data_IF_928711029593
#
_entry.id   IF_928711029593
#
_cell.length_a   1.000
_cell.length_b   1.000
_cell.length_c   1.000
_cell.angle_alpha   90.00
_cell.angle_beta   90.00
_cell.angle_gamma   90.00
#
_symmetry.space_group_name_H-M   'P 1'
#
loop_
_entity.id
_entity.type
_entity.pdbx_description
1 polymer ?
#
# COMPACT_ATOMS: atom_id res chain seq x y z
N UNK A 1 80.59 16.41 34.24
CA UNK A 1 80.32 16.61 33.22
C UNK A 1 79.25 15.91 32.44
N UNK A 2 78.37 15.55 32.22
CA UNK A 2 77.12 15.02 32.02
C UNK A 2 77.26 13.98 30.49
N UNK A 3 76.88 12.67 31.01
CA UNK A 3 76.64 11.81 29.31
C UNK A 3 75.53 11.33 29.65
N UNK A 4 74.19 11.52 29.13
CA UNK A 4 73.39 10.81 28.54
C UNK A 4 72.62 10.82 26.60
N UNK A 5 72.32 9.81 26.02
CA UNK A 5 71.64 8.63 25.71
C UNK A 5 70.11 8.66 25.70
N UNK A 6 69.76 8.20 24.96
CA UNK A 6 69.05 7.39 24.30
C UNK A 6 67.60 7.84 23.73
N UNK A 7 67.11 7.44 22.52
CA UNK A 7 66.16 6.88 22.26
C UNK A 7 64.78 7.19 22.02
N UNK A 8 64.35 7.21 20.89
CA UNK A 8 62.59 7.75 20.34
C UNK A 8 61.72 6.69 21.01
N UNK A 9 61.05 6.49 21.76
CA UNK A 9 59.47 5.65 21.93
C UNK A 9 58.41 6.35 22.42
N UNK A 10 57.31 6.34 21.83
CA UNK A 10 56.08 6.30 22.61
C UNK A 10 55.40 7.50 22.88
N UNK A 11 54.38 7.68 22.14
CA UNK A 11 53.14 7.85 22.72
C UNK A 11 52.01 8.13 21.96
N UNK A 12 50.98 6.58 21.56
CA UNK A 12 49.77 6.60 21.99
C UNK A 12 48.43 6.89 21.22
N UNK A 13 47.80 5.29 20.84
CA UNK A 13 46.35 5.72 20.93
C UNK A 13 45.25 6.27 20.26
N UNK A 14 44.80 6.04 19.37
CA UNK A 14 43.49 6.26 18.60
C UNK A 14 42.82 5.56 18.45
N UNK A 15 41.70 4.34 19.22
CA UNK A 15 39.98 5.00 19.21
C UNK A 15 39.96 4.99 17.90
N UNK A 16 39.05 3.55 18.00
CA UNK A 16 37.81 3.08 17.48
C UNK A 16 36.88 3.87 16.74
N UNK A 17 36.05 2.52 15.28
CA UNK A 17 35.02 2.30 15.37
C UNK A 17 35.20 1.23 14.31
N UNK A 18 34.10 0.52 15.10
CA UNK A 18 33.54 -0.90 14.27
C UNK A 18 32.63 -0.19 13.80
N UNK A 19 32.04 0.20 12.65
CA UNK A 19 30.67 0.50 12.67
C UNK A 19 29.76 -0.52 11.53
N UNK A 20 29.32 -0.79 11.83
CA UNK A 20 27.91 -2.02 11.33
C UNK A 20 27.42 -1.89 10.26
N UNK A 21 27.41 -2.23 8.67
CA UNK A 21 26.65 -1.90 7.77
C UNK A 21 25.66 -2.78 8.61
N UNK A 22 24.79 -2.13 9.60
CA UNK A 22 23.50 -3.25 9.68
C UNK A 22 22.08 -2.02 9.38
N UNK A 23 21.90 -2.40 7.84
CA UNK A 23 20.24 -2.36 7.46
C UNK A 23 20.11 -0.97 7.67
N UNK A 24 20.25 -0.27 6.15
CA UNK A 24 19.13 0.82 5.65
C UNK A 24 18.25 -0.48 5.44
N UNK A 25 17.37 -0.30 6.30
CA UNK A 25 16.11 -0.24 6.12
C UNK A 25 15.63 0.77 5.24
N UNK A 26 14.95 1.03 4.19
CA UNK A 26 14.86 1.99 2.86
C UNK A 26 13.66 2.53 3.79
N UNK A 27 13.58 3.46 4.60
CA UNK A 27 12.01 4.24 5.48
C UNK A 27 11.70 4.46 4.12
N UNK A 28 10.06 3.54 3.60
CA UNK A 28 9.55 3.61 2.64
C UNK A 28 8.78 5.20 3.44
N UNK A 29 9.40 6.48 2.95
CA UNK A 29 8.43 7.95 3.09
C UNK A 29 7.00 7.68 2.03
N UNK A 30 5.82 8.01 2.14
CA UNK A 30 5.03 7.92 1.21
C UNK A 30 5.39 8.72 0.43
N UNK A 31 5.83 8.58 -0.51
CA UNK A 31 6.35 9.31 -1.85
C UNK A 31 4.83 9.85 -2.38
N UNK A 32 4.75 10.97 -3.08
CA UNK A 32 3.51 11.57 -3.71
C UNK A 32 3.85 10.60 -5.36
N UNK A 33 2.52 10.39 -5.45
CA UNK A 33 2.22 9.41 -6.77
C UNK A 33 3.39 10.26 -8.21
N UNK A 34 3.91 9.21 -8.23
CA UNK A 34 4.63 9.62 -10.14
C UNK A 34 4.09 8.54 -10.91
N UNK A 35 4.32 9.51 -12.36
CA UNK A 35 4.27 8.46 -13.57
C UNK A 35 5.19 7.83 -13.78
N UNK A 36 4.89 6.25 -13.65
CA UNK A 36 5.95 5.44 -14.04
C UNK A 36 6.09 5.14 -15.35
N UNK A 37 7.27 4.37 -16.05
CA UNK A 37 7.17 3.84 -17.14
C UNK A 37 6.82 3.69 -18.04
N UNK A 38 5.20 3.22 -17.79
CA UNK A 38 4.21 2.33 -18.09
C UNK A 38 3.10 3.28 -18.59
N UNK A 39 3.47 4.76 -18.11
CA UNK A 39 2.58 6.09 -18.49
C UNK A 39 1.44 5.93 -17.70
N UNK A 40 1.36 4.87 -16.42
CA UNK A 40 0.30 4.54 -15.58
C UNK A 40 0.91 5.79 -14.34
N UNK A 41 -0.07 6.23 -13.37
CA UNK A 41 0.32 6.81 -12.06
C UNK A 41 0.32 5.31 -11.11
N UNK A 42 1.49 5.38 -10.53
CA UNK A 42 2.22 4.47 -9.64
C UNK A 42 1.29 4.65 -8.02
N UNK A 43 0.69 4.11 -7.48
CA UNK A 43 0.23 4.62 -6.43
C UNK A 43 0.46 3.67 -5.12
N UNK A 44 0.52 3.41 -4.00
CA UNK A 44 0.53 2.50 -3.03
C UNK A 44 0.12 2.80 -1.89
N UNK A 45 -0.68 1.40 -1.40
CA UNK A 45 -1.50 2.11 -0.35
C UNK A 45 -1.17 2.49 0.98
N UNK A 46 -0.08 3.26 1.17
CA UNK A 46 0.94 3.82 1.96
C UNK A 46 -0.33 5.29 1.90
N UNK A 47 0.04 5.88 0.50
CA UNK A 47 -0.11 6.80 0.41
C UNK A 47 -2.23 6.99 0.25
N UNK A 48 -2.89 6.08 -0.12
CA UNK A 48 -4.61 5.68 -0.44
C UNK A 48 -5.11 5.89 1.21
N UNK A 49 -4.07 4.77 1.77
CA UNK A 49 -4.23 4.64 3.42
C UNK A 49 -4.26 5.56 4.44
N UNK A 50 -3.27 6.42 4.07
CA UNK A 50 -2.45 7.37 4.83
C UNK A 50 -3.07 9.08 5.16
N UNK A 51 -4.76 8.55 5.83
CA UNK A 51 -5.73 9.70 6.16
C UNK A 51 -6.67 8.82 6.57
N UNK A 52 -7.08 9.39 8.03
CA UNK A 52 -8.42 8.73 8.50
C UNK A 52 -9.40 8.59 8.01
N UNK A 53 -10.12 7.47 7.69
CA UNK A 53 -11.26 7.27 6.51
C UNK A 53 -12.11 6.11 7.84
N UNK A 54 -12.77 6.25 8.46
CA UNK A 54 -13.47 5.32 9.36
C UNK A 54 -14.96 6.19 9.55
N UNK A 55 -16.17 5.64 8.29
CA UNK A 55 -17.48 5.59 8.34
C UNK A 55 -18.25 5.13 9.24
N UNK A 56 -19.03 5.94 10.01
CA UNK A 56 -19.92 5.34 11.12
C UNK A 56 -20.91 4.31 10.99
N UNK A 57 -20.44 2.95 11.36
CA UNK A 57 -21.15 1.72 10.96
C UNK A 57 -22.45 1.97 11.53
N UNK A 58 -23.98 1.80 10.87
CA UNK A 58 -24.82 1.76 11.33
C UNK A 58 -25.12 0.60 12.15
N UNK A 59 -24.64 0.05 12.33
CA UNK A 59 -24.77 -1.18 13.43
C UNK A 59 -24.07 -1.30 14.57
N UNK A 60 -22.95 -0.39 14.79
CA UNK A 60 -22.22 -0.32 15.67
C UNK A 60 -22.77 0.47 17.20
N UNK A 61 -22.77 -0.05 17.87
CA UNK A 61 -24.02 -0.13 19.25
C UNK A 61 -23.31 1.34 20.08
N UNK A 62 -22.09 2.04 19.46
CA UNK A 62 -21.45 2.69 20.23
C UNK A 62 -20.60 3.48 19.02
N UNK A 63 -21.49 4.64 17.95
CA UNK A 63 -20.75 5.03 16.94
C UNK A 63 -19.60 6.23 17.25
N UNK A 64 -18.58 6.15 16.50
CA UNK A 64 -17.69 7.13 16.76
C UNK A 64 -17.97 7.77 15.60
N UNK A 65 -18.02 9.52 15.89
CA UNK A 65 -17.88 10.29 15.03
C UNK A 65 -16.03 10.52 14.63
N UNK A 66 -16.18 10.18 13.55
CA UNK A 66 -14.60 10.35 12.84
C UNK A 66 -15.06 11.15 11.68
N UNK A 67 -13.77 11.94 11.46
CA UNK A 67 -13.72 12.82 10.06
C UNK A 67 -13.63 11.81 8.99
N UNK A 68 -14.47 11.55 8.04
CA UNK A 68 -14.69 11.24 6.87
C UNK A 68 -14.23 11.96 5.53
N UNK A 69 -13.41 13.16 5.73
CA UNK A 69 -12.98 13.55 4.39
C UNK A 69 -11.70 13.52 3.97
N UNK A 70 -11.91 12.95 2.63
CA UNK A 70 -11.50 12.51 1.36
C UNK A 70 -10.42 13.47 1.43
N UNK A 71 -9.05 13.44 1.62
CA UNK A 71 -8.09 14.72 1.06
C UNK A 71 -7.79 15.27 -0.52
N UNK A 72 -8.14 16.47 -0.51
CA UNK A 72 -7.68 17.16 -1.84
C UNK A 72 -6.49 16.15 -2.87
N UNK A 73 -5.40 16.03 -2.02
CA UNK A 73 -4.25 14.92 -2.88
C UNK A 73 -5.20 13.49 -3.66
N UNK A 74 -5.87 13.42 -2.78
CA UNK A 74 -6.78 11.76 -3.23
C UNK A 74 -7.92 12.09 -4.43
N UNK A 75 -8.46 12.83 -3.91
CA UNK A 75 -9.65 13.54 -5.08
C UNK A 75 -9.12 13.77 -6.26
N UNK A 76 -8.00 14.61 -6.31
CA UNK A 76 -6.94 14.21 -7.44
C UNK A 76 -7.15 13.29 -8.43
N UNK A 77 -7.04 12.41 -8.10
CA UNK A 77 -6.43 10.75 -8.91
C UNK A 77 -7.71 10.74 -9.08
N UNK A 78 -9.08 11.02 -8.93
CA UNK A 78 -10.38 10.46 -9.74
C UNK A 78 -10.36 10.78 -11.47
N UNK A 79 -11.04 9.51 -12.35
CA UNK A 79 -10.29 9.49 -13.39
C UNK A 79 -9.25 8.75 -13.88
N UNK A 80 -8.38 8.98 -13.15
CA UNK A 80 -6.46 9.13 -13.36
C UNK A 80 -6.17 7.73 -13.91
N UNK A 81 -5.32 7.32 -14.82
CA UNK A 81 -4.82 5.86 -15.10
C UNK A 81 -3.66 5.63 -14.03
N UNK A 82 -4.38 4.66 -13.31
CA UNK A 82 -3.10 4.46 -12.14
C UNK A 82 -2.48 2.88 -12.35
N UNK A 83 -1.29 2.38 -11.69
CA UNK A 83 -1.12 1.28 -11.47
C UNK A 83 -0.58 0.96 -9.86
N UNK A 84 -0.57 -0.33 -9.07
CA UNK A 84 -0.97 -0.51 -8.06
C UNK A 84 -0.80 -1.71 -7.13
N UNK A 85 0.47 -2.30 -6.29
CA UNK A 85 0.43 -3.51 -6.14
C UNK A 85 -0.40 -3.60 -5.29
N UNK A 86 -0.77 -4.88 -5.19
CA UNK A 86 -1.96 -5.53 -3.66
C UNK A 86 -2.02 -7.01 -3.86
N UNK A 87 -2.81 -7.28 -2.58
CA UNK A 87 -3.21 -8.42 -2.33
C UNK A 87 -4.41 -9.37 -3.35
N UNK A 88 -4.54 -10.02 -3.82
CA UNK A 88 -6.23 -10.44 -4.83
C UNK A 88 -6.55 -11.09 -3.63
N UNK A 89 -8.04 -10.69 -3.36
CA UNK A 89 -8.97 -11.53 -3.00
C UNK A 89 -9.87 -11.78 -4.21
N UNK A 90 -10.29 -12.93 -4.73
CA UNK A 90 -11.20 -12.87 -5.66
C UNK A 90 -12.49 -12.89 -5.41
N UNK A 91 -13.93 -12.20 -5.76
CA UNK A 91 -14.83 -12.42 -5.40
C UNK A 91 -15.82 -12.75 -6.39
N UNK A 92 -15.10 -13.00 -7.31
CA UNK A 92 -16.46 -14.65 -8.13
C UNK A 92 -14.91 -15.18 -8.94
N UNK A 93 -14.62 -16.44 -9.39
CA UNK A 93 -13.86 -17.46 -9.61
C UNK A 93 -14.76 -18.31 -10.34
N UNK A 94 -14.25 -18.73 -11.47
CA UNK A 94 -14.50 -20.14 -12.46
C UNK A 94 -13.05 -20.39 -12.99
N UNK A 95 -12.80 -21.68 -14.00
CA UNK A 95 -11.46 -22.36 -14.74
C UNK A 95 -10.67 -21.36 -15.13
N UNK A 96 -10.95 -20.10 -15.74
CA UNK A 96 -10.48 -19.10 -16.30
C UNK A 96 -10.11 -17.67 -15.84
N UNK A 97 -10.53 -18.15 -14.14
CA UNK A 97 -10.00 -17.06 -13.45
C UNK A 97 -11.28 -16.12 -12.92
N UNK A 98 -10.78 -14.94 -12.52
CA UNK A 98 -11.91 -13.92 -11.35
C UNK A 98 -12.21 -12.41 -12.53
N UNK A 99 -13.21 -12.00 -12.59
CA UNK A 99 -14.05 -10.62 -13.07
C UNK A 99 -13.94 -9.78 -11.94
N UNK A 100 -14.10 -10.13 -10.89
CA UNK A 100 -13.92 -9.55 -10.05
C UNK A 100 -13.21 -9.46 -8.82
N UNK A 101 -12.31 -8.97 -8.01
CA UNK A 101 -11.72 -9.06 -7.25
C UNK A 101 -11.36 -7.42 -6.22
N UNK A 102 -11.25 -8.32 -4.70
CA UNK A 102 -10.96 -6.76 -4.05
C UNK A 102 -8.80 -7.04 -4.12
N UNK A 103 -8.00 -5.95 -4.23
CA UNK A 103 -7.25 -5.92 -4.28
C UNK A 103 -6.66 -5.43 -2.54
N UNK A 104 -6.40 -5.62 -1.61
CA UNK A 104 -5.93 -5.69 -0.39
C UNK A 104 -4.64 -5.22 -0.36
N UNK A 105 -3.98 -3.88 1.03
CA UNK A 105 -2.82 -3.34 1.62
C UNK A 105 -1.96 -4.95 2.08
N UNK A 106 -2.56 -5.56 2.50
CA UNK A 106 -2.01 -6.32 3.30
C UNK A 106 -2.69 -8.51 2.85
N UNK A 107 -1.79 -9.39 2.84
CA UNK A 107 -2.18 -10.42 2.94
C UNK A 107 -3.19 -11.01 3.93
N UNK A 108 -2.53 -10.23 5.18
CA UNK A 108 -3.37 -10.90 6.46
C UNK A 108 -4.58 -10.08 6.65
N UNK A 109 -5.11 -9.20 6.04
CA UNK A 109 -6.26 -8.53 5.80
C UNK A 109 -7.94 -9.65 6.40
N UNK A 110 -7.62 -10.69 6.13
CA UNK A 110 -8.80 -11.54 6.51
C UNK A 110 -8.58 -12.65 7.51
N UNK A 111 -7.15 -12.71 8.09
CA UNK A 111 -6.39 -13.64 8.62
C UNK A 111 -6.24 -13.87 10.15
N UNK A 112 -5.27 -12.96 10.63
CA UNK A 112 -4.88 -12.61 11.59
C UNK A 112 -4.40 -11.14 12.13
N UNK A 113 -4.32 -10.23 11.20
CA UNK A 113 -4.46 -8.94 11.02
C UNK A 113 -6.14 -8.17 11.62
N UNK A 114 -6.27 -7.07 11.84
CA UNK A 114 -7.71 -6.67 12.09
C UNK A 114 -8.15 -6.03 10.87
N UNK A 115 -9.76 -6.08 11.03
CA UNK A 115 -10.30 -5.62 9.84
C UNK A 115 -10.08 -4.54 9.23
N UNK A 116 -9.54 -4.74 7.64
CA UNK A 116 -9.17 -3.32 6.94
C UNK A 116 -10.00 -1.80 6.81
N UNK A 117 -9.17 -1.24 7.11
CA UNK A 117 -10.16 -0.34 6.93
C UNK A 117 -10.70 0.04 5.85
N UNK A 118 -11.95 0.95 5.24
CA UNK A 118 -12.41 0.81 4.48
C UNK A 118 -11.30 1.80 2.55
N UNK A 119 -10.45 2.53 3.51
CA UNK A 119 -9.20 2.96 2.73
C UNK A 119 -8.12 2.22 2.10
N UNK A 120 -8.33 0.92 2.76
CA UNK A 120 -7.07 0.21 2.85
C UNK A 120 -7.40 -1.06 1.66
N UNK A 121 -8.41 -0.99 0.96
CA UNK A 121 -8.92 -1.82 0.14
C UNK A 121 -9.17 -1.25 -1.39
N UNK A 122 -9.70 -2.11 -2.43
CA UNK A 122 -9.74 -1.30 -3.93
C UNK A 122 -11.01 -2.49 -4.62
N UNK A 123 -12.06 -2.20 -5.09
CA UNK A 123 -12.69 -2.89 -5.83
C UNK A 123 -12.13 -2.96 -6.76
N UNK A 124 -11.78 -3.81 -7.77
CA UNK A 124 -11.06 -3.92 -9.31
C UNK A 124 -12.60 -4.67 -10.03
N UNK A 125 -12.52 -4.61 -11.14
CA UNK A 125 -13.07 -5.26 -12.02
C UNK A 125 -12.66 -4.98 -13.43
N UNK A 126 -12.33 -6.24 -14.01
CA UNK A 126 -12.27 -6.60 -15.25
C UNK A 126 -13.40 -6.05 -16.82
N UNK A 127 -12.80 -5.35 -17.49
CA UNK A 127 -13.79 -5.49 -18.67
C UNK A 127 -14.64 -6.86 -19.45
N UNK A 128 -15.87 -6.46 -19.84
CA UNK A 128 -16.34 -7.34 -20.35
C UNK A 128 -15.58 -8.36 -21.00
N UNK A 129 -16.02 -9.56 -20.39
CA UNK A 129 -15.50 -11.02 -21.29
C UNK A 129 -13.75 -10.64 -21.36
N UNK A 130 -13.17 -10.50 -20.38
CA UNK A 130 -11.40 -10.38 -19.36
C UNK A 130 -11.72 -11.04 -18.05
N UNK A 131 -10.77 -11.68 -17.88
CA UNK A 131 -10.41 -12.30 -16.71
C UNK A 131 -9.08 -12.07 -15.87
N UNK A 132 -8.78 -11.97 -14.49
CA UNK A 132 -7.37 -12.01 -14.03
C UNK A 132 -7.19 -13.51 -13.84
N UNK A 133 -5.70 -14.09 -14.16
CA UNK A 133 -5.36 -15.16 -13.34
C UNK A 133 -5.69 -15.27 -11.72
N UNK A 134 -6.11 -16.12 -11.21
CA UNK A 134 -5.84 -16.24 -9.86
C UNK A 134 -4.60 -17.38 -9.61
N UNK A 135 -4.09 -17.11 -8.79
CA UNK A 135 -2.90 -18.58 -8.48
C UNK A 135 -3.30 -19.22 -7.05
N UNK A 136 -4.50 -18.65 -6.33
CA UNK A 136 -4.88 -18.56 -5.07
C UNK A 136 -4.89 -18.05 -4.62
N UNK A 137 -5.38 -17.74 -3.38
CA UNK A 137 -5.53 -16.08 -2.22
C UNK A 137 -3.67 -15.68 -1.80
N UNK A 138 -3.57 -14.56 -1.80
CA UNK A 138 -2.30 -14.32 -0.56
C UNK A 138 -1.66 -14.01 -2.13
N UNK A 139 -1.74 -13.94 -2.97
CA UNK A 139 -0.60 -13.47 -4.15
C UNK A 139 -0.80 -11.56 -4.51
N UNK A 140 0.60 -11.46 -4.28
CA UNK A 140 0.05 -9.88 -5.13
C UNK A 140 0.70 -10.07 -6.20
N UNK A 141 -0.46 -9.01 -6.78
CA UNK A 141 -0.30 -8.75 -7.90
C UNK A 141 -0.20 -7.10 -8.45
N UNK A 142 -0.04 -6.84 -9.88
CA UNK A 142 -0.02 -5.64 -10.03
C UNK A 142 -1.07 -5.05 -10.89
N UNK A 143 -2.36 -4.07 -11.11
CA UNK A 143 -3.36 -3.64 -11.27
C UNK A 143 -2.88 -2.62 -12.40
N UNK A 144 -3.30 -2.12 -13.52
CA UNK A 144 -3.83 -1.34 -14.16
C UNK A 144 -4.90 -1.02 -14.66
N UNK A 145 -5.12 0.13 -14.46
CA UNK A 145 -6.71 0.53 -14.62
C UNK A 145 -7.18 2.06 -14.59
N UNK A 146 -8.14 2.70 -14.50
CA UNK A 146 -9.00 3.76 -14.62
C UNK A 146 -9.56 4.10 -12.40
N UNK A 147 -9.22 4.65 -12.34
CA UNK A 147 -9.18 4.97 -10.98
C UNK A 147 -10.32 5.77 -10.65
N UNK A 148 -11.03 5.39 -9.80
CA UNK A 148 -12.61 6.26 -9.26
C UNK A 148 -12.60 6.31 -7.70
N UNK A 149 -13.28 7.30 -6.97
CA UNK A 149 -13.31 7.11 -5.91
C UNK A 149 -14.88 7.75 -5.99
N UNK A 150 -15.61 6.64 -4.81
CA UNK A 150 -17.12 6.73 -4.45
C UNK A 150 -17.75 5.68 -3.28
N UNK A 151 -18.33 6.45 -2.50
CA UNK A 151 -18.80 5.02 -1.79
C UNK A 151 -19.39 4.42 -2.27
N UNK A 152 -18.80 2.87 -1.73
CA UNK A 152 -20.57 1.84 -2.17
C UNK A 152 -21.15 1.85 -0.41
N UNK A 153 -22.09 1.69 -1.07
CA UNK A 153 -22.93 1.37 -0.23
C UNK A 153 -24.01 0.29 -0.08
N UNK A 154 -23.48 -1.01 1.42
CA UNK A 154 -24.84 -1.69 0.91
C UNK A 154 -25.34 -1.96 2.55
N UNK A 155 -26.87 -1.77 2.43
CA UNK A 155 -27.65 -1.77 3.41
C UNK A 155 -27.72 -0.99 4.78
N UNK A 156 -27.40 0.75 3.71
CA UNK A 156 -26.57 1.56 4.65
C UNK A 156 -25.58 1.74 5.32
N UNK A 157 -24.33 0.58 5.11
CA UNK A 157 -23.10 0.55 5.55
C UNK A 157 -22.32 0.79 4.07
N UNK A 158 -21.15 1.96 4.46
CA UNK A 158 -20.13 1.51 3.64
C UNK A 158 -19.39 0.53 3.32
N UNK A 159 -19.36 -0.07 2.53
CA UNK A 159 -18.09 -0.81 2.34
C UNK A 159 -17.87 -0.60 1.26
N UNK A 160 -17.21 -0.04 0.44
CA UNK A 160 -16.31 0.37 -0.43
C UNK A 160 -15.85 1.70 -0.31
N UNK A 161 -14.80 2.58 -0.62
CA UNK A 161 -14.12 3.50 -1.33
C UNK A 161 -13.71 3.80 -2.80
N UNK A 162 -12.56 2.84 -3.03
CA UNK A 162 -12.25 3.18 -4.26
C UNK A 162 -12.43 1.78 -5.06
N UNK A 163 -12.45 1.76 -6.53
CA UNK A 163 -12.58 1.29 -7.48
C UNK A 163 -11.63 1.44 -8.60
N UNK A 164 -11.24 0.33 -9.33
CA UNK A 164 -10.33 0.22 -10.65
C UNK A 164 -11.21 -0.28 -11.50
N UNK A 165 -11.37 -0.02 -13.02
CA UNK A 165 -11.51 -0.83 -14.18
C UNK A 165 -10.08 -1.16 -14.66
N UNK A 166 -9.92 -2.50 -14.66
CA UNK A 166 -8.76 -2.98 -14.81
C UNK A 166 -8.46 -2.73 -16.45
N UNK A 167 -6.70 -2.53 -16.97
CA UNK A 167 -6.58 -2.38 -18.19
C UNK A 167 -6.06 -4.09 -18.44
N UNK A 168 -5.15 -4.05 -17.25
CA UNK A 168 -4.48 -5.53 -17.25
C UNK A 168 -4.09 -5.47 -16.13
N UNK A 169 -3.79 -6.86 -15.49
CA UNK A 169 -3.54 -7.21 -14.33
C UNK A 169 -2.09 -8.42 -14.67
N UNK A 170 -1.17 -8.30 -14.00
CA UNK A 170 0.21 -9.04 -13.65
C UNK A 170 0.54 -9.42 -12.32
#
# INVERSE_FOLDING_TARGET
>A
MSRSIATRLSIVVAIVLLAANLGVAAQSTATKPGVSKSGYMFLDFWFLAGYDYNPSDPFDPSPKQVKNTIPATILSLQGKKVEIYGNILPLDYDSSGTSTFILNASVDACGFGGVPRINEWIYVSMKPGQKAKTYGAGYEILVRGTFSIAEEVEKGRIVGLYSIVADSVQ
#
